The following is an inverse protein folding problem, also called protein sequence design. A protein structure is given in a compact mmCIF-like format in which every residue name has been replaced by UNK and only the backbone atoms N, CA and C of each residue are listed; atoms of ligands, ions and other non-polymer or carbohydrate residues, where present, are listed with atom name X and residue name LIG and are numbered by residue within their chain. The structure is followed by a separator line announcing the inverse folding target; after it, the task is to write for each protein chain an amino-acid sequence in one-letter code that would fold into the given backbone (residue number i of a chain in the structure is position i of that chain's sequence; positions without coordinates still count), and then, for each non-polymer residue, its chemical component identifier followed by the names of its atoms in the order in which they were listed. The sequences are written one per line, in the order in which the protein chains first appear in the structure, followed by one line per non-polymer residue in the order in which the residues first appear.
data_IF_580194322216
#
_entry.id   IF_580194322216
#
_cell.length_a   1.000
_cell.length_b   1.000
_cell.length_c   1.000
_cell.angle_alpha   90.00
_cell.angle_beta   90.00
_cell.angle_gamma   90.00
#
_symmetry.space_group_name_H-M   'P 1'
#
loop_
_entity.id
_entity.type
_entity.pdbx_description
1 polymer ?
#
# COMPACT_ATOMS: atom_id res chain seq x y z
N UNK A 1 -16.95 -3.55 9.36
CA UNK A 1 -16.59 -1.69 9.01
C UNK A 1 -14.85 -1.63 9.73
N UNK A 2 -14.70 -1.86 10.88
CA UNK A 2 -13.53 -1.88 11.33
C UNK A 2 -12.39 -2.60 10.85
N UNK A 3 -12.88 -3.59 10.57
CA UNK A 3 -11.89 -4.47 10.04
C UNK A 3 -11.35 -4.19 8.53
N UNK A 4 -12.26 -3.52 7.74
CA UNK A 4 -12.04 -2.62 6.71
C UNK A 4 -10.89 -1.62 6.97
N UNK A 5 -11.14 -0.91 8.11
CA UNK A 5 -10.97 0.38 8.20
C UNK A 5 -8.96 -0.02 8.61
N UNK A 6 -8.95 -1.00 9.75
CA UNK A 6 -7.43 -1.79 10.14
C UNK A 6 -7.22 -1.99 8.89
N UNK A 7 -7.46 -2.78 7.89
CA UNK A 7 -6.73 -3.17 6.71
C UNK A 7 -6.40 -1.85 5.55
N UNK A 8 -6.76 -0.95 5.54
CA UNK A 8 -6.85 -0.20 4.69
C UNK A 8 -5.66 0.75 5.09
N UNK A 9 -5.35 1.09 6.48
CA UNK A 9 -4.46 1.36 7.35
C UNK A 9 -3.10 0.75 6.84
N UNK A 10 -3.05 -0.15 7.17
CA UNK A 10 -1.83 -1.67 7.04
C UNK A 10 -1.36 -1.24 5.75
N UNK A 11 -2.53 -1.25 4.73
CA UNK A 11 -1.47 -1.72 3.31
C UNK A 11 -1.40 0.06 3.12
N UNK A 12 -1.75 1.35 3.55
CA UNK A 12 -1.18 2.35 3.30
C UNK A 12 -0.06 2.40 4.39
N UNK A 13 -0.01 1.90 5.32
CA UNK A 13 1.45 1.69 6.69
C UNK A 13 2.81 0.79 5.47
N UNK A 14 2.06 -0.08 4.78
CA UNK A 14 2.58 -0.70 4.18
C UNK A 14 3.90 -0.18 2.75
N UNK A 15 2.81 0.60 2.14
CA UNK A 15 3.17 1.28 1.11
C UNK A 15 4.16 2.22 1.22
N UNK A 16 3.81 3.10 2.92
CA UNK A 16 5.00 4.36 3.01
C UNK A 16 6.49 3.35 3.31
N UNK A 17 6.36 1.86 4.01
CA UNK A 17 7.19 1.42 4.78
C UNK A 17 8.48 0.99 3.06
N UNK A 18 7.34 0.45 2.12
CA UNK A 18 8.08 0.42 0.72
C UNK A 18 8.99 1.60 0.69
N UNK A 19 8.21 2.55 0.10
CA UNK A 19 9.21 3.63 0.06
C UNK A 19 9.56 3.90 0.59
N UNK A 20 10.12 4.34 1.87
CA UNK A 20 11.21 4.54 2.44
C UNK A 20 12.52 3.53 2.02
N UNK A 21 11.63 2.52 2.49
CA UNK A 21 12.99 1.43 2.03
C UNK A 21 13.68 1.36 0.50
N UNK A 22 13.03 1.79 -0.27
CA UNK A 22 13.49 1.89 -1.82
C UNK A 22 13.63 3.80 -2.59
N UNK A 23 13.78 4.49 -1.15
CA UNK A 23 14.16 5.67 -1.34
C UNK A 23 13.14 6.13 -2.59
N UNK A 24 12.00 6.53 -2.68
CA UNK A 24 10.68 6.78 -3.33
C UNK A 24 9.87 7.67 -2.69
N UNK A 25 9.75 8.95 -2.98
CA UNK A 25 8.29 9.59 -2.50
C UNK A 25 7.07 8.80 -3.23
N UNK A 26 6.24 9.34 -2.10
CA UNK A 26 4.66 8.83 -3.05
C UNK A 26 4.55 9.35 -4.15
N UNK A 27 4.65 10.12 -4.25
CA UNK A 27 4.92 10.98 -5.72
C UNK A 27 5.44 9.76 -6.89
N UNK A 28 6.59 10.38 -6.36
CA UNK A 28 7.36 9.33 -7.14
C UNK A 28 7.05 7.73 -7.55
N UNK A 29 6.65 7.31 -6.81
CA UNK A 29 6.10 5.65 -6.57
C UNK A 29 4.84 5.45 -7.74
N UNK A 30 3.90 6.66 -7.53
CA UNK A 30 2.61 6.69 -8.27
C UNK A 30 3.18 7.00 -9.64
N UNK A 31 3.90 8.21 -9.73
CA UNK A 31 4.44 8.58 -11.43
C UNK A 31 5.09 7.00 -12.29
N UNK A 32 5.72 6.27 -11.41
CA UNK A 32 6.31 4.98 -12.35
C UNK A 32 5.60 3.85 -12.02
N UNK A 33 4.61 3.99 -11.06
CA UNK A 33 3.48 2.82 -11.12
C UNK A 33 2.25 3.31 -11.94
N UNK A 34 2.66 4.28 -12.65
CA UNK A 34 1.20 4.56 -13.82
C UNK A 34 0.16 5.03 -13.12
N UNK A 35 -0.11 5.02 -11.35
CA UNK A 35 -1.05 5.73 -10.88
C UNK A 35 -1.34 7.51 -10.84
N UNK A 36 -2.68 7.68 -10.82
CA UNK A 36 -2.53 9.10 -10.75
C UNK A 36 -2.51 9.37 -8.79
N UNK A 37 -1.67 10.83 -8.65
CA UNK A 37 -1.02 11.37 -7.94
C UNK A 37 -2.27 11.35 -6.41
N UNK A 38 -3.48 11.74 -7.43
CA UNK A 38 -4.55 12.06 -6.25
C UNK A 38 -4.79 10.82 -5.77
N UNK A 39 -5.20 9.48 -7.04
CA UNK A 39 -5.66 8.37 -5.85
C UNK A 39 -4.89 7.93 -5.36
N UNK A 40 -3.43 7.88 -5.68
CA UNK A 40 -2.28 7.05 -4.17
C UNK A 40 -2.47 8.41 -3.17
N UNK A 41 -2.33 9.24 -3.37
CA UNK A 41 -2.73 10.18 -1.85
C UNK A 41 -3.80 9.91 -1.43
N UNK A 42 -4.96 9.55 -1.77
CA UNK A 42 -6.25 9.53 -1.53
C UNK A 42 -5.92 7.74 -0.77
N UNK A 43 -5.24 7.07 -1.05
CA UNK A 43 -5.29 5.35 -0.43
C UNK A 43 -4.56 5.60 0.81
N UNK A 44 -3.18 6.56 0.68
CA UNK A 44 -2.66 6.63 2.19
C UNK A 44 -3.33 7.81 2.82
N UNK A 45 -4.36 8.63 2.70
CA UNK A 45 -4.87 9.37 3.58
C UNK A 45 -6.14 8.22 4.09
N UNK A 46 -6.12 7.10 3.69
CA UNK A 46 -7.30 6.44 4.16
C UNK A 46 -8.68 6.68 3.74
N UNK A 47 -8.73 7.36 2.62
CA UNK A 47 -9.72 8.04 1.47
C UNK A 47 -10.64 7.36 0.91
N UNK A 48 -9.85 5.81 0.57
CA UNK A 48 -10.13 4.71 -0.01
C UNK A 48 -11.14 3.50 0.57
N UNK A 49 -12.37 3.57 0.60
CA UNK A 49 -12.88 2.14 1.43
C UNK A 49 -12.05 0.60 0.92
N UNK A 50 -11.65 0.08 -0.49
CA UNK A 50 -11.00 -0.91 -1.02
C UNK A 50 -9.72 -0.31 -2.24
N UNK A 51 -8.59 -0.72 -1.14
CA UNK A 51 -7.36 -0.43 -2.15
C UNK A 51 -7.58 -1.55 -2.88
N UNK A 52 -7.27 -0.82 -4.92
CA UNK A 52 -7.56 -1.67 -5.54
C UNK A 52 -6.06 -2.76 -5.73
N UNK A 53 -6.30 -3.88 -5.87
CA UNK A 53 -5.74 -5.07 -6.27
C UNK A 53 -4.48 -4.69 -7.66
N UNK A 54 -5.40 -3.66 -8.39
CA UNK A 54 -4.63 -3.77 -9.44
C UNK A 54 -3.58 -2.28 -9.09
N UNK A 55 -3.83 -1.48 -8.11
CA UNK A 55 -2.99 -0.79 -7.69
C UNK A 55 -1.44 -1.05 -6.99
N UNK A 56 -2.18 -2.08 -6.58
CA UNK A 56 -1.16 -2.61 -5.60
C UNK A 56 -0.04 -3.99 -6.28
N UNK A 57 -0.79 -3.85 -7.51
CA UNK A 57 -0.08 -4.41 -8.54
C UNK A 57 0.96 -4.08 -8.96
N UNK A 58 0.63 -2.86 -9.23
CA UNK A 58 1.51 -1.73 -10.43
C UNK A 58 2.17 -1.30 -9.34
N UNK A 59 2.39 -1.10 -7.88
CA UNK A 59 3.30 -0.85 -6.84
C UNK A 59 4.63 -1.75 -6.71
N UNK A 60 3.97 -3.28 -7.22
CA UNK A 60 4.64 -4.68 -6.61
C UNK A 60 5.81 -4.29 -8.07
N UNK A 61 5.06 -4.25 -9.68
CA UNK A 61 5.70 -4.40 -10.61
C UNK A 61 6.99 -3.32 -10.56
N UNK A 62 6.75 -1.88 -10.31
CA UNK A 62 7.97 -0.80 -10.17
C UNK A 62 8.68 -1.10 -9.15
N UNK A 63 8.29 -2.05 -7.71
CA UNK A 63 9.41 -1.66 -7.14
C UNK A 63 10.17 -3.71 -7.41
N UNK A 64 9.97 -4.25 -8.89
CA UNK A 64 9.94 -5.06 -8.82
C UNK A 64 10.63 -6.70 -7.96
N UNK A 65 9.21 -6.39 -6.94
CA UNK A 65 9.16 -7.43 -6.18
C UNK A 65 7.56 -8.41 -6.14
N UNK A 66 7.63 -9.46 -5.94
CA UNK A 66 6.24 -9.97 -5.77
C UNK A 66 5.23 -9.76 -5.32
N UNK A 67 4.29 -10.06 -5.33
CA UNK A 67 3.19 -9.81 -3.90
C UNK A 67 3.25 -10.37 -2.93
N UNK A 68 4.17 -11.68 -2.81
CA UNK A 68 3.93 -11.95 -2.08
C UNK A 68 4.70 -11.23 -0.10
N UNK A 69 5.78 -10.62 -1.42
CA UNK A 69 7.13 -9.75 -0.66
C UNK A 69 5.97 -8.42 -0.36
N UNK A 70 5.12 -8.42 -0.73
CA UNK A 70 4.56 -7.01 -0.44
C UNK A 70 3.80 -7.17 0.89
N UNK A 71 3.12 -8.27 0.72
CA UNK A 71 2.38 -8.78 2.48
C UNK A 71 3.56 -9.30 3.13
N UNK A 72 5.07 -9.27 3.13
CA UNK A 72 5.73 -10.06 3.75
C UNK A 72 6.34 -8.94 5.05
N UNK A 73 4.95 -8.72 5.59
CA UNK A 73 5.56 -7.38 7.04
C UNK A 73 4.57 -7.89 7.75
N UNK A 74 5.26 -7.63 9.18
CA UNK A 74 4.53 -8.39 10.49
C UNK A 74 3.09 -7.11 10.48
N UNK A 75 3.12 -5.76 10.03
CA UNK A 75 1.77 -5.42 9.60
C UNK A 75 0.67 -5.90 9.24
N UNK A 76 0.93 -7.40 8.83
CA UNK A 76 -0.06 -8.00 8.30
C UNK A 76 0.18 -9.49 8.96
N UNK A 77 0.32 -9.14 10.04
CA UNK A 77 0.37 -10.78 10.99
C UNK A 77 -1.28 -10.89 11.84
N UNK A 78 -1.95 -11.51 10.93
CA UNK A 78 -3.32 -11.20 11.46
C UNK A 78 -3.47 -11.81 12.81
N UNK A 79 -2.67 -12.37 13.85
CA UNK A 79 -2.03 -12.25 15.36
C UNK A 79 -2.26 -11.16 15.83
N UNK A 80 -1.87 -9.75 14.93
CA UNK A 80 -1.87 -8.54 15.73
C UNK A 80 -3.27 -7.89 15.12
N UNK A 81 -3.43 -8.10 14.04
CA UNK A 81 -4.81 -7.34 13.69
C UNK A 81 -6.02 -7.23 14.35
N UNK A 82 -6.65 -6.08 15.26
CA UNK A 82 -7.93 -6.06 15.90
C UNK A 82 -9.00 -5.85 14.76
N UNK A 83 -9.97 -6.57 15.27
CA UNK A 83 -11.53 -6.23 14.33
C UNK A 83 -12.36 -7.25 15.46
#
# INVERSE_FOLDING_TARGET
LEVINVFLETVSQRILELCDKYNYTPNKLAELSAIAPSTLRALLANQVENPSSTIIFKICKTLKIALKEFYNSKLFDMNKLKY
#
